data_IF_532510176481
#
_entry.id   IF_532510176481
#
_cell.length_a   1.000
_cell.length_b   1.000
_cell.length_c   1.000
_cell.angle_alpha   90.00
_cell.angle_beta   90.00
_cell.angle_gamma   90.00
#
_symmetry.space_group_name_H-M   'P 1'
#
loop_
_entity.id
_entity.type
_entity.pdbx_description
1 polymer ?
#
# COMPACT_ATOMS: atom_id res chain seq x y z
N UNK A 1 35.16 40.15 -6.63
CA UNK A 1 34.11 39.64 -5.94
C UNK A 1 33.22 38.10 -6.37
N UNK A 2 33.40 37.53 -6.34
CA UNK A 2 33.17 35.71 -6.86
C UNK A 2 31.58 35.16 -6.04
N UNK A 3 30.73 35.50 -7.17
CA UNK A 3 29.22 34.91 -6.08
C UNK A 3 29.80 33.62 -6.11
N UNK A 4 29.50 33.12 -4.73
CA UNK A 4 29.27 31.14 -5.17
C UNK A 4 28.13 30.65 -5.71
N UNK A 5 28.91 29.97 -6.82
CA UNK A 5 28.07 28.73 -7.89
C UNK A 5 26.48 28.52 -6.84
N UNK A 6 25.70 28.34 -7.08
CA UNK A 6 24.67 27.56 -6.24
C UNK A 6 24.44 26.10 -6.53
N UNK A 7 25.16 25.32 -5.90
CA UNK A 7 25.21 24.13 -6.30
C UNK A 7 23.67 23.31 -6.31
N UNK A 8 23.19 23.23 -7.45
CA UNK A 8 21.98 22.89 -7.68
C UNK A 8 22.15 21.74 -7.72
N UNK A 9 21.35 21.25 -6.16
CA UNK A 9 21.12 19.85 -6.12
C UNK A 9 20.87 18.66 -6.94
N UNK A 10 21.72 18.07 -6.89
CA UNK A 10 20.68 16.62 -7.92
C UNK A 10 19.64 16.28 -7.89
N UNK A 11 18.72 16.03 -8.68
CA UNK A 11 17.40 15.39 -8.48
C UNK A 11 18.26 13.97 -7.45
N UNK A 12 17.87 14.08 -6.73
CA UNK A 12 18.06 12.72 -6.15
C UNK A 12 17.39 11.49 -6.68
N UNK A 13 18.63 10.48 -6.87
CA UNK A 13 17.90 9.21 -8.21
C UNK A 13 16.41 9.15 -7.44
N UNK A 14 15.14 8.85 -8.09
CA UNK A 14 13.94 8.39 -7.64
C UNK A 14 14.09 7.15 -7.13
N UNK A 15 13.33 7.40 -6.01
CA UNK A 15 13.55 6.28 -4.99
C UNK A 15 12.18 5.35 -5.80
N UNK A 16 12.41 4.10 -6.31
CA UNK A 16 10.68 3.22 -6.07
C UNK A 16 10.50 2.99 -5.03
N UNK A 17 9.49 2.93 -4.53
CA UNK A 17 8.75 2.89 -3.45
C UNK A 17 8.56 1.58 -3.06
N UNK A 18 8.64 1.11 -2.26
CA UNK A 18 7.95 -0.63 -1.91
C UNK A 18 6.76 -0.81 -1.67
N UNK A 19 6.15 -0.88 -2.09
CA UNK A 19 4.50 -1.28 -1.79
C UNK A 19 3.66 -2.37 -1.57
N UNK A 20 3.23 -2.54 -0.61
CA UNK A 20 2.72 -4.17 0.32
C UNK A 20 1.07 -3.93 -0.21
N UNK A 21 0.73 -4.45 -0.91
CA UNK A 21 -1.22 -4.55 -0.91
C UNK A 21 -1.59 -5.86 -0.19
N UNK A 22 -2.37 -5.33 0.88
CA UNK A 22 -3.09 -6.82 1.33
C UNK A 22 -4.21 -6.78 1.09
N UNK A 23 -4.87 -8.09 -0.17
CA UNK A 23 -5.84 -7.93 -0.73
C UNK A 23 -6.64 -9.06 -0.42
N UNK A 24 -7.89 -8.63 -0.82
CA UNK A 24 -9.11 -9.56 -0.36
C UNK A 24 -9.27 -10.18 -1.97
N UNK A 25 -9.13 -12.12 -1.62
CA UNK A 25 -8.88 -13.08 -3.00
C UNK A 25 -10.14 -12.46 -3.74
N UNK A 26 -11.75 -12.55 -3.45
CA UNK A 26 -12.98 -12.21 -4.16
C UNK A 26 -12.89 -11.19 -4.84
N UNK A 27 -12.71 -10.19 -4.30
CA UNK A 27 -12.78 -8.54 -4.93
C UNK A 27 -11.92 -8.34 -5.60
N UNK A 28 -10.27 -7.67 -4.53
CA UNK A 28 -9.97 -6.60 -5.10
C UNK A 28 -8.58 -7.70 -6.18
N UNK A 29 -8.13 -8.99 -5.42
CA UNK A 29 -7.09 -9.63 -6.25
C UNK A 29 -8.05 -10.12 -7.87
N UNK A 30 -9.14 -10.30 -7.83
CA UNK A 30 -9.80 -10.36 -9.04
C UNK A 30 -9.86 -9.38 -10.01
N UNK A 31 -10.21 -7.85 -9.23
CA UNK A 31 -9.44 -7.08 -9.86
C UNK A 31 -8.44 -6.85 -10.34
N UNK A 32 -7.42 -6.50 -9.45
CA UNK A 32 -6.00 -6.93 -9.94
C UNK A 32 -5.62 -7.74 -11.50
N UNK A 33 -6.47 -8.90 -11.04
CA UNK A 33 -5.89 -9.79 -12.25
C UNK A 33 -6.65 -9.40 -13.61
N UNK A 34 -8.00 -8.60 -13.08
CA UNK A 34 -9.11 -8.07 -14.38
C UNK A 34 -7.54 -7.13 -15.27
N UNK A 35 -7.22 -6.14 -14.17
CA UNK A 35 -6.14 -5.64 -15.10
C UNK A 35 -5.11 -5.03 -15.65
N UNK A 36 -4.45 -6.69 -15.38
CA UNK A 36 -3.29 -7.44 -15.72
C UNK A 36 -3.73 -7.89 -16.71
N UNK A 37 -4.99 -8.70 -17.19
CA UNK A 37 -5.42 -9.35 -18.67
C UNK A 37 -6.32 -8.47 -19.37
N UNK A 38 -6.29 -7.44 -19.00
CA UNK A 38 -6.92 -6.58 -19.52
C UNK A 38 -5.99 -5.25 -19.92
N UNK A 39 -4.66 -5.32 -19.72
CA UNK A 39 -2.90 -4.83 -20.03
C UNK A 39 -3.26 -3.11 -19.59
N UNK A 40 -3.99 -2.90 -18.34
CA UNK A 40 -3.89 -1.80 -18.00
C UNK A 40 -2.18 -1.59 -17.26
N UNK A 41 -1.80 -1.00 -17.61
CA UNK A 41 -0.31 0.18 -16.54
C UNK A 41 -0.60 0.35 -15.78
N UNK A 42 0.22 -0.34 -14.72
CA UNK A 42 0.26 0.22 -13.28
C UNK A 42 2.00 -0.12 -12.67
N UNK A 43 2.37 1.20 -11.81
CA UNK A 43 3.36 0.68 -11.43
C UNK A 43 3.61 -0.79 -10.76
N UNK A 44 5.19 -0.68 -11.07
CA UNK A 44 5.23 -2.63 -11.18
C UNK A 44 6.13 -2.92 -9.57
N UNK A 45 5.97 -1.78 -8.41
CA UNK A 45 6.61 -1.42 -7.92
C UNK A 45 5.63 -2.14 -6.01
N UNK A 46 4.73 -3.15 -6.70
CA UNK A 46 3.03 -3.01 -5.87
C UNK A 46 3.67 -4.98 -5.71
N UNK A 47 3.76 -5.64 -4.03
CA UNK A 47 3.51 -6.61 -3.74
C UNK A 47 2.39 -7.17 -3.33
N UNK A 48 1.71 -7.66 -4.19
CA UNK A 48 0.19 -8.26 -3.65
C UNK A 48 0.37 -9.26 -3.02
N UNK A 49 -0.40 -9.71 -1.81
CA UNK A 49 -0.36 -10.62 -0.84
C UNK A 49 -1.90 -10.73 -0.77
N UNK A 50 -2.34 -12.11 -1.14
CA UNK A 50 -3.93 -12.21 -1.02
C UNK A 50 -4.31 -13.16 0.55
N UNK A 51 -5.55 -12.40 0.99
CA UNK A 51 -6.11 -12.97 1.92
C UNK A 51 -7.66 -13.77 1.76
N UNK A 52 -7.93 -14.71 2.28
CA UNK A 52 -9.30 -15.11 1.52
C UNK A 52 -10.36 -14.08 1.86
N UNK A 53 -9.97 -13.13 2.83
CA UNK A 53 -10.97 -11.82 3.21
C UNK A 53 -10.52 -11.18 4.30
N UNK A 54 -11.05 -9.49 3.63
CA UNK A 54 -10.09 -8.87 4.60
C UNK A 54 -9.87 -8.24 6.09
N UNK A 55 -11.18 -9.22 6.68
CA UNK A 55 -11.78 -9.66 7.59
C UNK A 55 -10.65 -10.86 8.33
N UNK A 56 -9.79 -10.99 7.67
CA UNK A 56 -8.50 -11.93 8.67
C UNK A 56 -7.38 -10.96 8.45
N UNK A 57 -7.55 -10.03 8.00
CA UNK A 57 -6.09 -9.27 7.81
C UNK A 57 -5.76 -8.54 9.37
N UNK A 58 -4.98 -9.44 10.02
CA UNK A 58 -4.53 -8.89 11.46
C UNK A 58 -3.79 -7.38 11.07
N UNK A 59 -3.81 -6.67 12.03
CA UNK A 59 -3.34 -5.09 12.36
C UNK A 59 -1.91 -5.33 12.28
N UNK A 60 -1.20 -6.82 13.46
CA UNK A 60 -0.26 -6.85 12.97
C UNK A 60 1.12 -7.29 11.72
N UNK A 61 0.23 -7.43 10.47
CA UNK A 61 0.89 -7.70 9.30
C UNK A 61 1.02 -6.14 8.64
N UNK A 62 0.18 -5.47 8.92
CA UNK A 62 0.26 -4.13 8.76
C UNK A 62 1.71 -3.40 9.48
N UNK A 63 1.86 -3.65 10.48
CA UNK A 63 3.51 -3.59 10.98
C UNK A 63 4.39 -3.99 10.44
N UNK A 64 4.19 -5.82 10.53
CA UNK A 64 5.36 -6.42 9.99
C UNK A 64 5.68 -6.08 8.34
N UNK A 65 4.69 -5.81 7.27
CA UNK A 65 5.34 -5.02 6.49
C UNK A 65 5.94 -3.71 6.33
N UNK A 66 5.49 -2.76 7.67
CA UNK A 66 6.39 -1.80 7.22
C UNK A 66 7.80 -2.18 8.22
N UNK A 67 7.74 -2.74 9.13
CA UNK A 67 9.08 -3.60 9.86
C UNK A 67 9.88 -4.02 8.40
N UNK A 68 9.15 -5.03 7.14
CA UNK A 68 9.78 -5.77 6.06
C UNK A 68 10.43 -4.58 5.39
N UNK A 69 10.14 -3.35 5.93
CA UNK A 69 10.80 -2.32 4.72
C UNK A 69 9.82 -1.84 3.44
N UNK A 70 8.56 -1.72 3.82
CA UNK A 70 7.56 -1.69 2.85
C UNK A 70 7.26 -0.02 3.39
N UNK A 71 7.27 1.01 2.11
CA UNK A 71 7.36 2.69 2.40
C UNK A 71 5.89 2.70 2.36
N UNK A 72 5.30 2.03 1.91
CA UNK A 72 3.67 1.94 1.88
C UNK A 72 2.94 0.66 1.77
N UNK A 73 1.69 0.83 2.55
CA UNK A 73 1.02 0.10 2.98
C UNK A 73 -0.63 -0.02 2.04
N UNK A 74 -1.41 -0.71 1.01
CA UNK A 74 -2.26 -0.90 0.62
C UNK A 74 -3.52 -2.08 1.83
N UNK A 75 -4.29 -1.81 2.29
CA UNK A 75 -5.51 -2.59 2.64
C UNK A 75 -7.26 -2.62 1.51
N UNK A 76 -6.90 -3.87 1.02
CA UNK A 76 -8.11 -3.55 -0.27
C UNK A 76 -9.25 -4.88 -0.24
N UNK A 77 -10.33 -4.03 0.18
CA UNK A 77 -11.95 -5.59 -0.04
C UNK A 77 -12.57 -5.29 -0.77
N UNK A 78 -13.88 -5.77 -0.80
CA UNK A 78 -15.77 -5.79 -1.16
C UNK A 78 -15.93 -4.60 -0.46
N UNK A 79 -16.71 -4.47 -1.49
CA UNK A 79 -17.20 -2.96 -1.23
C UNK A 79 -18.33 -3.76 -0.13
N UNK A 80 -18.78 -2.62 0.71
CA UNK A 80 -19.56 -2.58 2.17
C UNK A 80 -21.22 -3.62 0.97
N UNK A 81 -21.83 -4.62 1.89
CA UNK A 81 -22.80 -5.51 1.11
C UNK A 81 -22.10 -6.55 0.27
N UNK A 82 -20.89 -6.51 -0.21
CA UNK A 82 -20.50 -7.80 -1.16
C UNK A 82 -19.44 -8.03 -0.91
N UNK A 83 -19.30 -8.45 0.21
CA UNK A 83 -18.41 -9.18 0.90
C UNK A 83 -18.75 -10.60 0.63
N UNK A 84 -18.21 -11.70 0.45
CA UNK A 84 -18.21 -13.28 -0.37
C UNK A 84 -17.91 -13.94 1.17
N UNK A 85 -17.74 -13.48 2.33
CA UNK A 85 -18.44 -13.77 3.99
C UNK A 85 -19.20 -13.30 5.06
N UNK A 86 -20.05 -12.38 3.97
CA UNK A 86 -21.13 -11.15 4.57
C UNK A 86 -20.68 -10.13 5.56
N UNK A 87 -19.82 -10.27 6.25
CA UNK A 87 -19.71 -8.82 7.15
C UNK A 87 -17.77 -8.29 7.38
N UNK A 88 -16.73 -9.33 6.69
CA UNK A 88 -15.54 -9.27 6.54
C UNK A 88 -15.27 -8.28 6.60
N UNK A 89 -15.38 -7.19 5.64
CA UNK A 89 -15.63 -6.29 5.15
C UNK A 89 -15.76 -5.04 5.71
N UNK A 90 -16.73 -4.93 6.88
CA UNK A 90 -16.55 -4.16 7.91
C UNK A 90 -16.17 -4.58 9.07
N UNK A 91 -15.80 -5.64 9.56
CA UNK A 91 -14.67 -5.92 10.63
C UNK A 91 -13.28 -5.35 10.03
N UNK A 92 -12.90 -5.20 8.92
CA UNK A 92 -11.50 -4.72 8.24
C UNK A 92 -11.85 -3.37 8.50
N UNK A 93 -13.20 -2.90 7.93
CA UNK A 93 -13.15 -1.09 8.60
C UNK A 93 -12.75 -0.87 9.73
N UNK A 94 -13.57 -1.44 10.77
CA UNK A 94 -13.47 -1.26 12.06
C UNK A 94 -11.80 -1.37 12.55
N UNK A 95 -11.17 -2.25 12.26
CA UNK A 95 -9.64 -2.56 12.19
C UNK A 95 -8.84 -1.41 11.69
N UNK A 96 -9.48 -1.26 10.63
CA UNK A 96 -8.61 0.22 10.09
C UNK A 96 -8.31 1.59 10.79
N UNK A 97 -9.69 1.82 11.45
CA UNK A 97 -9.46 3.00 12.23
C UNK A 97 -8.62 2.60 13.28
N UNK A 98 -8.41 1.74 13.85
CA UNK A 98 -7.46 1.15 15.00
C UNK A 98 -6.36 1.00 14.70
N UNK A 99 -5.67 0.52 13.34
CA UNK A 99 -4.44 0.58 12.87
C UNK A 99 -4.02 1.87 12.78
N UNK A 100 -4.49 2.61 11.95
CA UNK A 100 -4.27 4.02 11.92
C UNK A 100 -3.30 4.75 13.13
N UNK A 101 -4.62 4.59 14.11
CA UNK A 101 -3.91 5.17 15.16
C UNK A 101 -2.91 4.64 16.27
N UNK A 102 -3.06 3.27 15.45
CA UNK A 102 -1.78 2.79 16.48
C UNK A 102 -0.38 2.53 15.34
N UNK A 103 -0.39 3.37 14.33
CA UNK A 103 0.53 3.57 13.33
C UNK A 103 1.20 4.90 14.09
N UNK A 104 -0.23 5.95 14.08
CA UNK A 104 0.58 6.96 14.85
C UNK A 104 1.35 7.39 15.68
N UNK A 105 1.06 6.39 17.05
CA UNK A 105 1.59 6.14 18.58
C UNK A 105 3.10 5.12 18.18
N UNK A 106 3.29 4.73 17.52
CA UNK A 106 4.58 3.98 16.73
C UNK A 106 5.34 5.20 15.89
N UNK A 107 4.70 6.30 15.62
CA UNK A 107 5.77 7.21 15.03
C UNK A 107 5.42 6.81 13.79
N UNK A 108 4.97 5.81 12.86
CA UNK A 108 4.92 5.67 11.79
C UNK A 108 3.81 6.69 11.09
N UNK A 109 4.28 7.19 9.91
CA UNK A 109 3.11 8.38 9.17
C UNK A 109 1.73 7.59 8.84
N UNK A 110 0.94 8.17 9.24
CA UNK A 110 -0.21 7.18 8.99
C UNK A 110 -0.63 7.64 7.40
N UNK A 111 -0.38 8.53 7.10
CA UNK A 111 -0.38 8.49 5.03
C UNK A 111 0.20 7.99 4.32
N UNK A 112 0.99 6.70 4.77
CA UNK A 112 1.43 5.68 4.45
C UNK A 112 1.17 4.52 4.20
N UNK A 113 -0.29 4.54 4.87
CA UNK A 113 -1.53 3.30 5.23
C UNK A 113 -2.55 3.92 4.35
N UNK A 114 -2.68 2.84 3.37
CA UNK A 114 -4.07 2.69 2.43
C UNK A 114 -5.20 2.04 2.40
N UNK A 115 -6.59 2.68 2.36
CA UNK A 115 -7.66 1.70 2.34
C UNK A 115 -8.61 1.90 1.22
N UNK A 116 -9.10 0.96 0.83
CA UNK A 116 -10.18 0.92 -0.58
C UNK A 116 -10.64 -0.06 -0.61
N UNK A 117 -11.65 0.25 -1.46
CA UNK A 117 -12.71 -1.01 -1.96
C UNK A 117 -12.67 -1.34 -3.47
N UNK A 118 -11.89 -2.04 -3.93
CA UNK A 118 -12.66 -2.31 -5.33
C UNK A 118 -13.09 -3.68 -5.40
N UNK A 119 -14.14 -3.93 -6.51
CA UNK A 119 -14.28 -5.12 -7.14
C UNK A 119 -13.62 -5.93 -8.13
N UNK A 120 -14.08 -7.45 -8.11
CA UNK A 120 -13.84 -7.66 -9.16
C UNK A 120 -13.61 -7.43 -10.48
N UNK A 121 -14.89 -6.39 -10.99
CA UNK A 121 -15.19 -5.70 -11.96
C UNK A 121 -14.36 -4.63 -12.42
N UNK A 122 -13.30 -3.73 -11.37
CA UNK A 122 -13.21 -2.64 -10.74
C UNK A 122 -11.55 -2.61 -11.18
N UNK A 123 -11.42 -3.40 -12.58
CA UNK A 123 -9.59 -3.80 -12.69
C UNK A 123 -9.00 -1.99 -13.05
N UNK A 124 -9.42 -1.23 -13.82
CA UNK A 124 -9.01 0.00 -13.57
C UNK A 124 -8.99 0.81 -12.59
N UNK A 125 -10.14 0.71 -11.72
CA UNK A 125 -9.72 1.66 -10.37
C UNK A 125 -8.59 0.88 -9.98
N UNK A 126 -8.42 -0.33 -9.41
CA UNK A 126 -7.17 -0.99 -8.80
C UNK A 126 -5.64 -0.16 -9.59
N UNK A 127 -6.05 -0.42 -11.08
CA UNK A 127 -4.47 0.22 -11.51
C UNK A 127 -4.39 1.88 -11.08
N UNK A 128 -5.38 2.06 -11.23
CA UNK A 128 -5.27 4.05 -10.75
C UNK A 128 -5.26 4.09 -9.79
N UNK A 129 -5.27 3.01 -8.46
CA UNK A 129 -5.38 3.65 -7.02
C UNK A 129 -4.02 2.95 -6.59
N UNK A 130 -3.28 1.92 -7.28
CA UNK A 130 -1.90 1.86 -7.17
C UNK A 130 -0.40 2.30 -8.05
N UNK A 131 -1.01 3.66 -9.35
CA UNK A 131 -0.60 4.50 -9.54
C UNK A 131 -0.24 5.50 -9.02
N UNK A 132 -1.69 5.84 -8.26
CA UNK A 132 -1.92 7.37 -7.01
C UNK A 132 -1.02 6.56 -5.59
N UNK A 133 -1.32 5.92 -5.17
CA UNK A 133 -0.49 5.29 -4.05
C UNK A 133 1.28 5.69 -4.24
N UNK A 134 1.56 5.16 -5.41
CA UNK A 134 2.72 4.99 -5.78
C UNK A 134 3.49 6.68 -5.79
N UNK A 135 2.70 7.65 -6.73
CA UNK A 135 3.18 8.65 -6.27
C UNK A 135 2.95 9.60 -5.21
N UNK A 136 1.80 9.23 -4.21
CA UNK A 136 1.87 10.05 -3.19
C UNK A 136 3.07 8.99 -1.85
N UNK A 137 3.35 7.46 -1.78
CA UNK A 137 4.84 7.44 -1.46
C UNK A 137 6.37 8.11 -1.69
N UNK A 138 6.22 7.88 -3.17
CA UNK A 138 7.38 8.74 -3.90
C UNK A 138 7.38 10.12 -3.46
N UNK A 139 6.67 10.92 -3.33
CA UNK A 139 6.50 12.19 -2.84
C UNK A 139 6.70 12.47 -1.19
N UNK A 140 6.26 11.18 -0.31
CA UNK A 140 6.77 10.83 1.50
C UNK A 140 8.09 10.53 1.59
N UNK A 141 8.87 10.00 0.41
CA UNK A 141 10.08 9.62 0.49
C UNK A 141 10.24 8.12 0.93
N UNK A 142 11.70 7.79 1.28
CA UNK A 142 11.43 6.44 1.65
C UNK A 142 11.00 6.03 3.25
N UNK A 143 10.80 5.00 3.62
CA UNK A 143 9.99 4.87 4.67
C UNK A 143 11.19 4.23 5.52
N UNK A 144 12.08 4.55 6.88
CA UNK A 144 13.20 4.33 7.64
C UNK A 144 12.77 3.80 8.90
N UNK A 145 12.58 1.91 8.88
CA UNK A 145 12.35 1.56 9.85
C UNK A 145 12.76 1.85 11.47
N UNK A 146 12.68 1.80 12.17
CA UNK A 146 13.45 2.13 13.43
C UNK A 146 14.71 1.01 13.97
N UNK A 147 14.60 -0.49 13.48
CA UNK A 147 15.53 -0.76 12.78
C UNK A 147 15.80 -1.17 11.56
N UNK A 148 17.01 -0.29 10.65
CA UNK A 148 17.11 -0.37 9.32
C UNK A 148 17.73 -2.22 8.92
N UNK A 149 18.73 -2.71 10.22
CA UNK A 149 19.17 -3.90 9.62
C UNK A 149 17.54 -4.80 9.03
N UNK A 150 16.70 -4.79 9.75
CA UNK A 150 15.71 -5.55 9.08
C UNK A 150 15.06 -4.95 7.82
N UNK A 151 15.44 -4.06 7.20
CA UNK A 151 15.11 -3.90 5.93
C UNK A 151 15.95 -4.72 4.75
N UNK A 152 15.32 -5.93 4.71
CA UNK A 152 15.22 -6.61 3.50
C UNK A 152 15.34 -6.36 2.28
N UNK A 153 16.17 -6.84 1.33
CA UNK A 153 16.17 -6.47 0.00
C UNK A 153 14.82 -7.41 -0.67
N UNK A 154 14.67 -6.57 -1.39
CA UNK A 154 13.10 -6.98 -2.40
C UNK A 154 13.61 -7.86 -3.45
N UNK A 155 14.13 -9.05 -3.26
CA UNK A 155 14.49 -10.32 -4.71
C UNK A 155 12.90 -10.87 -5.11
#
# INVERSE_FOLDING_TARGET
MTEPERQLAEPSAAIEPRIVALVCTWCTYAGADLAGTSRLAYAPNVRIIRFPCTGRIDPLLVLKAFEGGADGVLVSGCHPGDCHYTSGNYHARRRWAIVRRLLEFTGIDSRRLYFSWVSAAEGRKFADLINEITAKVRAAGPFEPANPARRRPWT
#
